data_IF_802304995347
#
_entry.id   IF_802304995347
#
_cell.length_a   1.000
_cell.length_b   1.000
_cell.length_c   1.000
_cell.angle_alpha   90.00
_cell.angle_beta   90.00
_cell.angle_gamma   90.00
#
_symmetry.space_group_name_H-M   'P 1'
#
loop_
_entity.id
_entity.type
_entity.pdbx_description
1 polymer ?
#
# COMPACT_ATOMS: atom_id res chain seq x y z
N UNK A 1 23.02 -82.54 4.44
CA UNK A 1 22.40 -81.66 5.25
C UNK A 1 23.29 -80.76 5.37
N UNK A 2 23.42 -79.52 4.66
CA UNK A 2 24.43 -78.16 4.64
C UNK A 2 23.53 -76.70 4.66
N UNK A 3 23.63 -76.64 5.67
CA UNK A 3 22.14 -75.09 5.79
C UNK A 3 23.81 -74.37 5.17
N UNK A 4 22.97 -73.37 4.12
CA UNK A 4 23.92 -72.09 3.57
C UNK A 4 23.33 -70.96 3.66
N UNK A 5 24.17 -70.51 5.08
CA UNK A 5 23.53 -68.71 5.26
C UNK A 5 23.68 -67.89 4.19
N UNK A 6 22.58 -67.42 3.97
CA UNK A 6 22.29 -65.96 3.26
C UNK A 6 22.64 -64.75 4.35
N UNK A 7 24.09 -64.37 4.00
CA UNK A 7 24.24 -63.26 5.21
C UNK A 7 23.68 -61.90 3.72
N UNK A 8 22.60 -61.09 4.61
CA UNK A 8 22.19 -59.68 3.58
C UNK A 8 22.50 -58.29 3.71
N UNK A 9 23.51 -58.27 2.67
CA UNK A 9 24.32 -56.89 3.07
C UNK A 9 23.77 -55.56 2.87
N UNK A 10 23.30 -54.87 4.12
CA UNK A 10 21.86 -54.09 3.88
C UNK A 10 23.08 -52.37 3.62
N UNK A 11 23.23 -52.11 2.37
CA UNK A 11 23.67 -50.97 1.94
C UNK A 11 22.85 -49.81 2.30
N UNK A 12 23.00 -49.08 3.84
CA UNK A 12 22.54 -47.58 3.75
C UNK A 12 23.21 -47.24 2.90
N UNK A 13 22.42 -46.53 2.18
CA UNK A 13 22.42 -45.12 1.35
C UNK A 13 22.17 -43.88 2.12
N UNK A 14 22.74 -43.20 2.89
CA UNK A 14 23.28 -41.89 3.65
C UNK A 14 23.09 -41.00 2.61
N UNK A 15 21.74 -40.08 2.17
CA UNK A 15 21.93 -39.14 0.93
C UNK A 15 22.22 -38.20 2.14
N UNK A 16 23.08 -37.66 1.90
CA UNK A 16 23.71 -36.12 2.48
C UNK A 16 22.50 -35.34 2.05
N UNK A 17 21.80 -34.62 2.68
CA UNK A 17 20.99 -33.47 2.36
C UNK A 17 21.84 -32.60 2.83
N UNK A 18 22.74 -31.70 1.98
CA UNK A 18 22.94 -30.08 2.26
C UNK A 18 21.93 -29.37 2.10
N UNK A 19 22.15 -28.58 3.24
CA UNK A 19 20.98 -27.71 3.40
C UNK A 19 21.78 -26.47 2.26
N UNK A 20 20.53 -26.06 1.15
CA UNK A 20 20.39 -25.30 0.49
C UNK A 20 20.55 -24.02 1.24
N UNK A 21 21.38 -23.45 1.69
CA UNK A 21 21.01 -22.06 2.71
C UNK A 21 20.56 -20.83 1.02
N UNK A 22 19.60 -21.01 1.15
CA UNK A 22 18.39 -19.92 0.12
C UNK A 22 19.33 -18.62 0.76
N UNK A 23 20.16 -18.22 0.39
CA UNK A 23 20.47 -16.65 0.33
C UNK A 23 18.91 -15.91 0.82
N UNK A 24 18.85 -15.22 2.20
CA UNK A 24 17.27 -14.55 1.99
C UNK A 24 17.51 -13.47 1.60
N UNK A 25 17.19 -13.37 0.33
CA UNK A 25 16.73 -11.58 -0.09
C UNK A 25 15.52 -11.19 0.86
N UNK A 26 15.87 -10.19 1.22
CA UNK A 26 14.95 -9.58 2.12
C UNK A 26 13.88 -8.66 1.63
N UNK A 27 13.15 -9.46 0.76
CA UNK A 27 12.06 -8.78 0.03
C UNK A 27 10.65 -9.87 0.20
N UNK A 28 10.89 -10.68 1.24
CA UNK A 28 9.40 -11.48 1.52
C UNK A 28 8.72 -10.79 2.29
N UNK A 29 8.12 -9.50 2.80
CA UNK A 29 6.78 -8.96 3.29
C UNK A 29 5.77 -9.89 3.40
N UNK A 30 5.78 -10.36 5.14
CA UNK A 30 4.94 -10.91 4.79
C UNK A 30 4.07 -10.20 5.23
N UNK A 31 2.39 -10.84 4.38
CA UNK A 31 1.44 -9.79 4.53
C UNK A 31 0.75 -9.42 5.73
N UNK A 32 0.53 -8.16 5.97
CA UNK A 32 -0.33 -8.26 7.00
C UNK A 32 -1.49 -8.53 7.44
N UNK A 33 -1.97 -8.87 8.85
CA UNK A 33 -3.05 -9.49 9.33
C UNK A 33 -3.62 -9.17 9.36
N UNK A 34 -5.23 -8.96 8.25
CA UNK A 34 -6.61 -8.49 8.44
C UNK A 34 -7.44 -8.55 9.64
N UNK A 35 -8.09 -8.29 10.48
CA UNK A 35 -8.54 -8.51 11.81
C UNK A 35 -9.61 -7.47 11.88
N UNK A 36 -10.83 -7.62 11.86
CA UNK A 36 -11.80 -6.82 12.68
C UNK A 36 -11.33 -6.63 14.00
N UNK A 37 -11.48 -4.85 14.43
CA UNK A 37 -11.51 -4.28 15.78
C UNK A 37 -12.65 -3.94 15.97
N UNK A 38 -13.17 -3.38 17.18
CA UNK A 38 -14.45 -2.68 17.64
C UNK A 38 -14.23 -1.33 16.86
N UNK A 39 -13.72 -0.36 16.75
CA UNK A 39 -13.42 0.68 16.22
C UNK A 39 -13.72 0.54 14.45
N UNK A 40 -12.95 -0.23 13.92
CA UNK A 40 -13.86 -0.63 12.18
C UNK A 40 -15.06 -0.73 12.74
N UNK A 41 -15.85 -1.58 13.24
CA UNK A 41 -16.53 -1.99 13.31
C UNK A 41 -17.80 -1.02 13.72
N UNK A 42 -17.57 -0.01 14.36
CA UNK A 42 -18.18 1.03 14.99
C UNK A 42 -18.12 2.08 13.62
N UNK A 43 -17.02 2.43 13.01
CA UNK A 43 -16.74 2.97 12.00
C UNK A 43 -18.08 2.93 10.75
N UNK A 44 -17.76 1.22 10.54
CA UNK A 44 -18.67 1.50 9.76
C UNK A 44 -20.48 1.14 9.35
N UNK A 45 -20.67 0.76 11.44
CA UNK A 45 -22.10 1.32 11.56
C UNK A 45 -22.29 2.83 11.34
N UNK A 46 -21.58 3.48 11.65
CA UNK A 46 -21.77 4.87 11.78
C UNK A 46 -21.82 5.94 10.20
N UNK A 47 -21.11 5.33 9.43
CA UNK A 47 -20.87 5.36 8.02
C UNK A 47 -22.39 4.78 7.32
N UNK A 48 -22.93 4.02 7.44
CA UNK A 48 -24.01 3.04 7.03
C UNK A 48 -25.14 3.80 7.57
N UNK A 49 -25.01 4.47 8.96
CA UNK A 49 -26.38 5.08 9.54
C UNK A 49 -26.28 6.13 8.75
N UNK A 50 -25.18 7.07 8.38
CA UNK A 50 -25.52 8.74 8.19
C UNK A 50 -25.96 8.16 6.44
N UNK A 51 -25.26 7.17 5.64
CA UNK A 51 -25.78 7.07 4.35
C UNK A 51 -27.08 6.97 4.07
N UNK A 52 -27.83 5.99 5.22
CA UNK A 52 -29.11 5.67 4.64
C UNK A 52 -30.21 6.64 5.57
N UNK A 53 -29.14 8.07 6.21
CA UNK A 53 -30.13 8.93 7.03
C UNK A 53 -30.35 10.15 6.31
N UNK A 54 -28.78 10.77 5.45
CA UNK A 54 -28.16 11.73 5.42
C UNK A 54 -28.05 12.07 4.16
N UNK A 55 -27.71 10.71 3.45
CA UNK A 55 -27.41 10.64 2.19
C UNK A 55 -28.62 11.75 1.44
N UNK A 56 -27.99 12.07 -0.06
CA UNK A 56 -29.36 12.77 -0.45
C UNK A 56 -30.37 12.03 -1.68
N UNK A 57 -29.61 10.17 -1.79
CA UNK A 57 -30.12 9.43 -2.08
C UNK A 57 -31.46 9.00 -1.23
N UNK A 58 -31.20 9.00 -0.19
CA UNK A 58 -31.47 7.60 1.00
C UNK A 58 -31.72 6.91 0.43
N UNK A 59 -31.37 5.92 -0.10
CA UNK A 59 -31.09 4.79 -0.68
C UNK A 59 -30.99 3.79 0.94
N UNK A 60 -31.88 2.76 1.42
CA UNK A 60 -31.80 1.81 2.02
C UNK A 60 -31.03 0.91 1.66
N UNK A 61 -30.48 0.27 2.60
CA UNK A 61 -29.09 -0.69 2.25
C UNK A 61 -30.28 -2.45 2.41
N UNK A 62 -30.46 -3.24 1.40
CA UNK A 62 -31.44 -3.78 1.27
C UNK A 62 -30.37 -5.03 0.59
N UNK A 63 -31.06 -6.29 0.39
CA UNK A 63 -30.59 -7.48 -0.04
C UNK A 63 -29.71 -7.14 -1.96
N UNK A 64 -30.91 -6.10 -2.23
CA UNK A 64 -30.88 -5.61 -3.46
C UNK A 64 -29.69 -4.86 -3.87
N UNK A 65 -29.16 -3.77 -3.06
CA UNK A 65 -28.17 -3.08 -2.91
C UNK A 65 -26.99 -3.77 -2.31
N UNK A 66 -27.40 -4.85 -1.76
CA UNK A 66 -26.16 -5.90 -0.98
C UNK A 66 -24.90 -5.95 -2.37
N UNK A 67 -25.86 -7.19 -3.34
CA UNK A 67 -25.45 -6.96 -4.85
C UNK A 67 -24.27 -6.04 -5.37
N UNK A 68 -24.94 -4.97 -5.60
CA UNK A 68 -24.34 -4.18 -5.97
C UNK A 68 -23.51 -3.64 -5.51
N UNK A 69 -23.47 -3.18 -4.42
CA UNK A 69 -21.92 -3.01 -3.04
C UNK A 69 -20.71 -3.91 -3.51
N UNK A 70 -21.51 -5.00 -3.01
CA UNK A 70 -20.34 -6.49 -4.17
C UNK A 70 -19.89 -6.09 -4.93
N UNK A 71 -20.27 -6.16 -6.01
CA UNK A 71 -19.75 -5.57 -7.20
C UNK A 71 -19.30 -4.44 -7.04
N UNK A 72 -19.65 -3.50 -6.46
CA UNK A 72 -18.44 -2.53 -6.81
C UNK A 72 -17.60 -2.05 -6.19
N UNK A 73 -17.05 -3.39 -5.04
CA UNK A 73 -16.10 -3.47 -4.29
C UNK A 73 -14.66 -4.33 -5.13
N UNK A 74 -15.69 -5.44 -5.37
CA UNK A 74 -14.78 -6.36 -7.07
C UNK A 74 -14.17 -5.86 -8.00
N UNK A 75 -15.19 -4.88 -8.25
CA UNK A 75 -14.40 -3.82 -9.74
C UNK A 75 -13.25 -3.10 -9.18
N UNK A 76 -13.02 -2.44 -7.71
CA UNK A 76 -12.65 -1.39 -7.12
C UNK A 76 -11.26 -2.24 -7.26
N UNK A 77 -11.49 -3.21 -6.65
CA UNK A 77 -10.01 -4.57 -6.84
C UNK A 77 -9.05 -4.92 -8.41
N UNK A 78 -10.40 -4.68 -9.13
CA UNK A 78 -10.03 -5.54 -10.25
C UNK A 78 -10.65 -5.22 -11.03
N UNK A 79 -10.53 -3.81 -11.70
CA UNK A 79 -11.43 -3.14 -12.59
C UNK A 79 -10.89 -3.52 -14.04
N UNK A 80 -9.80 -4.11 -14.25
CA UNK A 80 -9.54 -4.63 -15.54
C UNK A 80 -9.67 -6.37 -15.87
N UNK A 81 -10.20 -6.91 -14.70
CA UNK A 81 -10.56 -8.13 -14.62
C UNK A 81 -9.31 -9.30 -14.77
N UNK A 82 -7.99 -8.82 -14.18
CA UNK A 82 -6.87 -8.94 -14.45
C UNK A 82 -6.09 -9.89 -13.43
N UNK A 83 -6.99 -10.02 -12.11
CA UNK A 83 -6.68 -10.73 -10.82
C UNK A 83 -7.62 -11.79 -10.68
N UNK A 84 -8.89 -11.38 -10.69
CA UNK A 84 -9.58 -12.80 -10.17
C UNK A 84 -10.06 -13.39 -11.37
N UNK A 85 -10.64 -14.74 -11.19
CA UNK A 85 -10.97 -16.01 -12.22
C UNK A 85 -12.15 -16.03 -11.72
N UNK A 86 -12.90 -16.70 -12.82
CA UNK A 86 -14.58 -16.90 -12.63
C UNK A 86 -14.91 -17.89 -11.15
N UNK A 87 -13.91 -18.08 -10.80
CA UNK A 87 -14.26 -19.75 -10.06
C UNK A 87 -14.23 -18.53 -8.06
N UNK A 88 -13.48 -17.52 -8.75
CA UNK A 88 -13.62 -16.67 -7.37
C UNK A 88 -14.79 -15.66 -7.13
N UNK A 89 -14.88 -15.30 -8.26
CA UNK A 89 -16.51 -14.58 -8.19
C UNK A 89 -17.80 -15.58 -8.14
N UNK A 90 -17.47 -17.02 -8.52
CA UNK A 90 -18.70 -17.68 -7.89
C UNK A 90 -18.51 -17.95 -6.09
N UNK A 91 -17.43 -17.93 -5.63
CA UNK A 91 -17.09 -18.02 -4.12
C UNK A 91 -17.68 -16.95 -3.57
N UNK A 92 -17.56 -15.56 -4.06
CA UNK A 92 -17.94 -14.65 -3.05
C UNK A 92 -19.24 -14.42 -3.52
N UNK A 93 -20.15 -14.95 -4.50
CA UNK A 93 -21.93 -15.10 -4.43
C UNK A 93 -22.02 -15.46 -2.98
N UNK A 94 -21.39 -15.87 -2.17
CA UNK A 94 -21.71 -16.27 -0.77
C UNK A 94 -22.20 -15.02 0.08
N UNK A 95 -21.59 -14.21 -0.56
CA UNK A 95 -22.25 -12.20 0.20
C UNK A 95 -23.17 -11.73 -0.69
N UNK A 96 -23.15 -12.89 -1.86
CA UNK A 96 -24.26 -11.52 -2.47
C UNK A 96 -25.60 -10.38 -1.95
N UNK A 97 -25.74 -11.39 -0.91
CA UNK A 97 -27.10 -11.01 0.22
C UNK A 97 -26.80 -10.87 1.72
N UNK A 98 -25.61 -10.49 1.97
CA UNK A 98 -24.92 -10.28 3.26
C UNK A 98 -24.26 -9.17 3.53
N UNK A 99 -23.94 -8.52 2.12
CA UNK A 99 -22.94 -6.97 2.59
C UNK A 99 -24.15 -6.26 3.12
N UNK A 100 -25.59 -5.97 3.09
CA UNK A 100 -26.46 -5.48 3.78
C UNK A 100 -25.91 -5.67 5.41
N UNK A 101 -26.00 -6.54 5.69
CA UNK A 101 -25.70 -7.11 7.11
C UNK A 101 -25.00 -7.02 7.51
N UNK A 102 -23.54 -6.86 6.56
CA UNK A 102 -22.16 -6.97 7.09
C UNK A 102 -21.95 -5.33 7.84
N UNK A 103 -22.58 -4.61 6.78
CA UNK A 103 -22.35 -2.89 6.88
C UNK A 103 -22.98 -2.15 8.17
N UNK A 104 -24.80 -2.87 8.67
CA UNK A 104 -25.17 -2.53 9.48
C UNK A 104 -24.72 -3.46 10.70
N UNK A 105 -24.07 -4.56 10.90
CA UNK A 105 -24.02 -5.18 12.13
C UNK A 105 -22.21 -4.99 12.48
N UNK A 106 -21.37 -3.92 11.16
CA UNK A 106 -19.99 -3.59 11.88
C UNK A 106 -19.37 -4.82 11.49
N UNK A 107 -19.52 -6.25 10.60
CA UNK A 107 -18.90 -7.23 10.42
C UNK A 107 -18.22 -6.95 9.18
N UNK A 108 -16.76 -6.50 9.37
CA UNK A 108 -15.34 -6.69 8.15
C UNK A 108 -15.30 -8.13 7.63
N UNK A 109 -15.59 -9.58 7.97
CA UNK A 109 -15.03 -10.51 7.81
C UNK A 109 -15.25 -10.79 6.03
N UNK A 110 -16.46 -10.43 5.21
CA UNK A 110 -16.98 -10.56 4.21
C UNK A 110 -15.39 -9.89 3.20
N UNK A 111 -15.37 -7.89 3.44
CA UNK A 111 -14.52 -7.51 3.09
C UNK A 111 -13.46 -8.07 2.75
N UNK A 112 -13.00 -8.96 4.10
CA UNK A 112 -11.46 -8.98 4.46
C UNK A 112 -11.19 -10.23 3.30
N UNK A 113 -12.06 -10.82 3.70
CA UNK A 113 -12.36 -12.45 2.57
C UNK A 113 -11.67 -12.13 1.52
N UNK A 114 -12.46 -11.33 0.87
CA UNK A 114 -12.19 -10.89 -0.66
C UNK A 114 -11.12 -10.20 -0.59
N UNK A 115 -10.41 -9.68 0.20
CA UNK A 115 -9.45 -8.98 -0.28
C UNK A 115 -7.88 -9.74 0.15
N UNK A 116 -8.41 -11.05 0.91
CA UNK A 116 -6.99 -12.07 1.41
C UNK A 116 -6.72 -12.64 -0.32
N UNK A 117 -8.01 -13.22 -0.76
CA UNK A 117 -8.28 -13.32 -1.98
C UNK A 117 -7.70 -12.82 -3.07
N UNK A 118 -7.86 -11.42 -3.37
CA UNK A 118 -7.37 -10.70 -4.23
C UNK A 118 -5.66 -10.08 -4.10
N UNK A 119 -4.98 -10.76 -2.44
CA UNK A 119 -3.70 -10.32 -2.38
C UNK A 119 -3.09 -11.95 -2.49
N UNK A 120 -3.54 -12.50 -2.55
CA UNK A 120 -3.26 -13.63 -3.42
C UNK A 120 -3.11 -14.19 -4.75
N UNK A 121 -4.25 -13.31 -5.45
CA UNK A 121 -4.22 -13.60 -6.89
C UNK A 121 -3.30 -12.71 -7.39
N UNK A 122 -2.74 -11.17 -6.80
CA UNK A 122 -1.77 -10.63 -7.16
C UNK A 122 -0.80 -10.86 -6.88
N UNK A 123 -0.40 -11.93 -5.66
CA UNK A 123 1.12 -12.73 -5.71
C UNK A 123 1.29 -13.47 -7.01
N UNK A 124 0.18 -14.12 -7.19
CA UNK A 124 0.50 -15.15 -8.36
C UNK A 124 0.64 -14.62 -9.64
N UNK A 125 -0.30 -13.84 -9.74
CA UNK A 125 0.38 -12.67 -11.08
C UNK A 125 1.70 -12.01 -11.48
N UNK A 126 2.07 -11.53 -10.00
CA UNK A 126 3.48 -10.79 -10.21
C UNK A 126 4.16 -12.13 -10.40
N UNK A 127 4.37 -12.88 -9.61
CA UNK A 127 5.16 -14.52 -9.71
C UNK A 127 5.55 -15.22 -11.36
N UNK A 128 3.92 -15.31 -11.87
CA UNK A 128 3.80 -15.58 -13.19
C UNK A 128 4.55 -14.36 -13.80
N UNK A 129 4.39 -13.35 -14.16
CA UNK A 129 4.87 -12.57 -14.47
C UNK A 129 6.47 -12.18 -14.50
N UNK A 130 7.17 -12.09 -13.45
CA UNK A 130 8.58 -12.56 -13.13
C UNK A 130 9.52 -13.47 -14.25
N UNK A 131 8.61 -14.70 -13.86
CA UNK A 131 8.85 -16.12 -14.66
C UNK A 131 9.07 -15.56 -16.44
N UNK A 132 7.84 -14.86 -16.73
CA UNK A 132 7.27 -14.46 -17.99
C UNK A 132 8.70 -13.62 -18.71
N UNK A 133 8.82 -12.32 -17.78
CA UNK A 133 9.84 -11.74 -17.91
C UNK A 133 11.56 -12.63 -18.27
N UNK A 134 12.03 -13.32 -17.21
CA UNK A 134 12.84 -14.16 -17.73
C UNK A 134 13.05 -14.43 -18.77
N UNK A 135 11.71 -15.22 -19.63
CA UNK A 135 11.85 -16.53 -20.58
C UNK A 135 11.98 -15.03 -21.62
N UNK A 136 11.41 -13.93 -21.36
CA UNK A 136 11.58 -13.16 -22.96
C UNK A 136 12.72 -12.62 -23.47
N UNK A 137 12.98 -13.05 -24.50
CA UNK A 137 14.37 -12.53 -25.21
C UNK A 137 14.51 -11.37 -26.63
N UNK A 138 13.16 -11.67 -27.31
CA UNK A 138 12.68 -11.04 -28.31
C UNK A 138 11.30 -10.40 -28.42
N UNK A 139 10.78 -9.71 -29.50
CA UNK A 139 10.03 -9.18 -29.66
C UNK A 139 9.17 -8.81 -30.81
N UNK A 140 10.09 -10.41 -31.69
CA UNK A 140 9.83 -10.61 -33.33
C UNK A 140 8.28 -11.10 -33.46
N UNK A 141 7.71 -11.43 -32.47
CA UNK A 141 6.24 -12.49 -32.51
C UNK A 141 5.25 -10.89 -33.16
N UNK A 142 4.37 -11.42 -34.03
CA UNK A 142 3.32 -10.63 -34.02
C UNK A 142 2.24 -11.02 -33.47
N UNK A 143 2.20 -10.00 -32.29
CA UNK A 143 1.49 -10.03 -30.63
C UNK A 143 0.54 -9.13 -30.87
N UNK A 144 -0.82 -9.02 -30.60
CA UNK A 144 -1.59 -7.67 -30.26
C UNK A 144 -1.80 -7.70 -28.49
N UNK A 145 -2.09 -6.61 -28.28
CA UNK A 145 -2.25 -6.51 -26.75
C UNK A 145 -2.97 -5.77 -26.47
N UNK A 146 -4.61 -5.49 -26.32
CA UNK A 146 -5.12 -4.68 -25.73
C UNK A 146 -5.15 -3.82 -24.62
N UNK A 147 -4.98 -2.54 -24.74
CA UNK A 147 -5.23 -1.50 -23.46
C UNK A 147 -6.53 -1.26 -23.22
N UNK A 148 -7.42 -1.88 -23.46
CA UNK A 148 -8.74 -1.05 -23.90
C UNK A 148 -9.90 -2.00 -22.65
N UNK A 149 -9.29 -2.97 -22.32
CA UNK A 149 -10.12 -4.21 -21.88
C UNK A 149 -11.22 -3.25 -20.56
N UNK A 150 -11.85 -2.68 -21.79
CA UNK A 150 -13.32 -1.90 -20.52
C UNK A 150 -14.46 -2.82 -21.22
N UNK A 151 -14.86 -3.26 -20.21
CA UNK A 151 -16.05 -4.57 -19.78
C UNK A 151 -15.99 -5.41 -20.40
N UNK A 152 -14.73 -6.09 -19.90
CA UNK A 152 -14.34 -7.48 -20.07
C UNK A 152 -14.94 -8.29 -18.86
N UNK A 153 -15.80 -9.64 -19.08
CA UNK A 153 -15.86 -10.00 -18.19
C UNK A 153 -14.60 -11.20 -17.18
N UNK A 154 -14.88 -11.50 -16.14
CA UNK A 154 -13.57 -12.15 -15.38
C UNK A 154 -13.54 -13.60 -16.53
N UNK A 155 -12.01 -14.06 -16.46
CA UNK A 155 -11.84 -15.03 -17.03
C UNK A 155 -12.03 -16.53 -16.59
N UNK A 156 -12.65 -17.26 -17.18
CA UNK A 156 -12.78 -18.70 -17.02
C UNK A 156 -11.61 -19.08 -15.63
N UNK A 157 -10.28 -18.90 -16.13
CA UNK A 157 -9.01 -19.55 -15.24
C UNK A 157 -8.16 -18.97 -15.78
N UNK A 158 -7.14 -19.65 -14.68
CA UNK A 158 -5.31 -19.22 -14.54
C UNK A 158 -5.16 -19.10 -16.28
N UNK A 159 -5.22 -20.27 -17.09
CA UNK A 159 -4.47 -20.09 -17.96
C UNK A 159 -4.53 -19.20 -19.39
N UNK A 160 -6.00 -18.85 -18.88
CA UNK A 160 -6.32 -17.63 -20.09
C UNK A 160 -5.65 -16.43 -19.67
N UNK A 161 -5.46 -16.11 -18.68
CA UNK A 161 -5.26 -14.85 -17.63
C UNK A 161 -3.46 -15.31 -17.98
N UNK A 162 -2.93 -15.97 -17.75
CA UNK A 162 -1.40 -16.14 -17.78
C UNK A 162 -1.61 -15.84 -19.76
N UNK A 163 -2.03 -15.65 -20.64
CA UNK A 163 -1.78 -15.29 -22.36
C UNK A 163 -2.37 -14.40 -21.83
N UNK A 164 -2.84 -13.16 -20.86
CA UNK A 164 -3.19 -11.97 -20.78
C UNK A 164 -1.96 -11.19 -20.38
N UNK A 165 -1.19 -11.73 -19.29
CA UNK A 165 -0.17 -11.42 -18.45
C UNK A 165 0.78 -11.57 -19.18
N UNK A 166 1.14 -12.54 -19.78
CA UNK A 166 2.19 -12.86 -20.64
C UNK A 166 2.54 -11.43 -22.19
N UNK A 167 1.46 -11.11 -22.00
CA UNK A 167 1.23 -10.56 -23.46
C UNK A 167 1.24 -8.71 -22.66
N UNK A 168 0.80 -8.52 -21.71
CA UNK A 168 0.81 -7.74 -21.01
C UNK A 168 2.62 -7.04 -20.51
N UNK A 169 3.25 -8.13 -20.01
CA UNK A 169 4.64 -7.99 -20.02
C UNK A 169 5.82 -8.03 -20.62
N UNK A 170 5.00 -8.49 -22.09
CA UNK A 170 6.17 -8.56 -23.12
C UNK A 170 5.88 -7.09 -23.33
N UNK A 171 4.85 -6.28 -23.41
CA UNK A 171 4.47 -4.83 -24.03
C UNK A 171 4.88 -4.02 -22.71
N UNK A 172 4.83 -4.43 -21.73
CA UNK A 172 5.79 -3.32 -20.53
C UNK A 172 7.38 -3.15 -20.80
N UNK A 173 8.07 -4.30 -21.04
CA UNK A 173 9.67 -5.11 -21.05
C UNK A 173 9.63 -4.32 -22.84
N UNK A 174 8.59 -4.50 -24.03
CA UNK A 174 9.16 -3.55 -25.17
C UNK A 174 9.32 -1.90 -24.65
N UNK A 175 8.17 -1.59 -24.22
CA UNK A 175 8.32 0.06 -24.02
C UNK A 175 9.43 0.50 -22.91
N UNK A 176 10.30 -0.09 -22.06
CA UNK A 176 11.68 0.27 -21.58
C UNK A 176 12.12 -0.50 -22.42
N UNK A 177 12.34 -0.78 -23.90
CA UNK A 177 13.55 -1.17 -24.65
C UNK A 177 13.10 0.11 -25.64
N UNK A 178 12.35 0.29 -25.87
CA UNK A 178 11.87 1.47 -26.67
C UNK A 178 12.13 2.67 -26.61
N UNK A 179 12.17 2.94 -25.09
CA UNK A 179 12.59 4.54 -24.21
C UNK A 179 14.27 4.37 -24.21
N UNK A 180 14.91 3.13 -25.02
CA UNK A 180 16.66 3.49 -24.69
C UNK A 180 17.23 2.72 -23.92
N UNK A 181 16.53 1.19 -22.88
CA UNK A 181 17.32 0.45 -22.41
C UNK A 181 17.48 -0.72 -23.16
N UNK A 182 19.01 -1.20 -22.83
CA UNK A 182 18.60 -2.94 -22.96
C UNK A 182 17.95 -3.56 -22.26
N UNK A 183 17.89 -4.91 -22.96
CA UNK A 183 16.69 -5.69 -22.70
C UNK A 183 16.89 -6.20 -21.31
N UNK A 184 18.21 -6.53 -20.94
CA UNK A 184 18.91 -7.14 -19.67
C UNK A 184 18.17 -6.00 -18.95
N UNK A 185 18.77 -4.59 -18.31
CA UNK A 185 18.21 -3.44 -17.96
C UNK A 185 16.61 -3.47 -18.06
N UNK A 186 15.93 -3.38 -19.06
CA UNK A 186 14.70 -3.28 -19.08
C UNK A 186 14.07 -4.71 -17.96
N UNK A 187 14.75 -5.90 -17.90
CA UNK A 187 14.27 -7.24 -17.55
C UNK A 187 14.37 -7.00 -15.77
N UNK A 188 15.69 -5.87 -15.44
CA UNK A 188 15.38 -5.73 -14.37
C UNK A 188 14.83 -4.71 -13.08
N UNK A 189 14.79 -3.59 -14.35
CA UNK A 189 13.82 -2.39 -13.99
C UNK A 189 12.28 -2.81 -14.19
N UNK A 190 11.48 -3.70 -14.75
CA UNK A 190 10.25 -4.26 -14.56
C UNK A 190 10.21 -4.96 -13.51
N UNK A 191 11.08 -6.42 -13.30
CA UNK A 191 11.40 -6.97 -12.44
C UNK A 191 11.19 -6.19 -10.55
N UNK A 192 12.13 -5.16 -10.70
CA UNK A 192 12.06 -4.29 -9.56
C UNK A 192 10.84 -3.76 -9.36
N UNK A 193 9.99 -2.82 -10.46
CA UNK A 193 8.59 -2.27 -10.53
C UNK A 193 7.38 -3.41 -9.81
N UNK A 194 7.51 -4.57 -10.59
CA UNK A 194 6.22 -5.82 -9.77
C UNK A 194 7.13 -5.99 -8.19
N UNK A 195 8.16 -6.31 -7.87
CA UNK A 195 8.49 -6.62 -6.14
C UNK A 195 7.72 -5.33 -5.47
N UNK A 196 7.95 -3.98 -6.07
CA UNK A 196 7.47 -3.15 -4.86
C UNK A 196 6.00 -2.83 -5.02
N UNK A 197 5.21 -3.18 -6.34
CA UNK A 197 3.97 -3.26 -6.41
C UNK A 197 2.98 -4.66 -5.64
N UNK A 198 4.00 -5.62 -5.78
CA UNK A 198 3.34 -6.53 -4.32
C UNK A 198 4.00 -6.70 -3.13
N UNK A 199 5.20 -5.78 -2.52
CA UNK A 199 5.37 -5.48 -1.19
C UNK A 199 4.05 -3.87 -1.01
N UNK A 200 3.93 -2.90 -1.60
CA UNK A 200 2.67 -2.53 -1.17
C UNK A 200 1.34 -2.94 -1.12
N UNK A 201 1.10 -4.06 -2.02
CA UNK A 201 -0.38 -5.07 -1.20
C UNK A 201 -0.27 -5.65 -0.36
N UNK A 202 0.69 -6.23 -0.05
CA UNK A 202 1.37 -7.27 1.35
C UNK A 202 1.07 -5.81 2.63
N UNK A 203 1.56 -4.83 2.25
CA UNK A 203 2.03 -3.85 3.76
C UNK A 203 0.34 -3.21 3.48
N UNK A 204 -0.79 -3.56 2.90
CA UNK A 204 -1.97 -3.03 3.23
C UNK A 204 -2.31 -3.79 4.14
N UNK A 205 -3.09 -2.95 5.62
CA UNK A 205 -2.93 -3.31 6.74
C UNK A 205 -5.08 -3.69 6.23
N UNK A 206 -5.84 -3.62 8.05
CA UNK A 206 -6.99 -3.88 8.41
C UNK A 206 -7.92 -2.46 7.70
N UNK A 207 -7.25 -1.03 7.77
CA UNK A 207 -7.43 0.72 7.73
C UNK A 207 -7.80 0.40 6.25
N UNK A 208 -6.87 0.04 5.82
CA UNK A 208 -6.52 0.47 4.42
C UNK A 208 -7.11 -0.11 3.35
N UNK A 209 -7.79 -1.66 4.11
CA UNK A 209 -8.78 -2.60 2.92
C UNK A 209 -9.96 -1.65 3.45
N UNK A 210 -10.33 -1.07 4.61
CA UNK A 210 -11.68 -0.77 5.43
C UNK A 210 -11.90 0.61 4.81
N UNK A 211 -10.66 0.94 4.23
CA UNK A 211 -11.03 2.50 3.28
C UNK A 211 -11.33 1.99 2.52
N UNK A 212 -10.76 0.93 1.53
CA UNK A 212 -11.10 0.81 0.19
C UNK A 212 -12.43 0.11 0.24
N UNK A 213 -13.05 -0.29 1.05
CA UNK A 213 -14.35 -0.94 1.07
C UNK A 213 -15.26 0.41 1.13
N UNK A 214 -14.76 0.94 1.90
CA UNK A 214 -15.84 2.53 2.53
C UNK A 214 -15.65 3.06 0.89
N UNK A 215 -14.47 3.65 0.39
CA UNK A 215 -14.55 4.20 -1.00
C UNK A 215 -15.81 3.84 -2.10
N UNK A 216 -15.70 2.31 -2.34
CA UNK A 216 -16.64 1.71 -2.82
C UNK A 216 -18.05 0.85 -2.89
N UNK A 217 -17.85 1.91 -1.62
CA UNK A 217 -19.45 1.59 -0.47
C UNK A 217 -20.53 3.08 -1.34
N UNK A 218 -19.37 4.08 -0.61
CA UNK A 218 -20.16 5.66 -1.12
C UNK A 218 -20.19 6.25 -2.74
N UNK A 219 -18.62 5.09 -3.17
CA UNK A 219 -19.23 5.31 -5.18
C UNK A 219 -20.54 4.79 -5.30
N UNK A 220 -20.91 3.34 -4.97
CA UNK A 220 -22.04 3.12 -5.13
C UNK A 220 -23.31 4.00 -4.83
N UNK A 221 -23.39 4.47 -3.74
CA UNK A 221 -24.06 5.55 -3.73
C UNK A 221 -24.44 7.00 -4.35
N UNK A 222 -23.12 7.60 -4.71
CA UNK A 222 -23.23 8.74 -5.35
C UNK A 222 -21.11 8.61 -5.71
N UNK A 223 -21.10 8.88 -7.35
CA UNK A 223 -19.81 8.71 -8.02
C UNK A 223 -18.72 9.72 -7.21
N UNK A 224 -19.15 11.28 -6.79
CA UNK A 224 -18.85 11.91 -6.50
C UNK A 224 -18.56 12.11 -4.65
N UNK A 225 -19.43 11.21 -4.22
CA UNK A 225 -19.08 11.09 -2.71
C UNK A 225 -17.36 10.40 -2.45
N UNK A 226 -16.41 10.95 -1.31
CA UNK A 226 -15.44 10.16 -0.84
C UNK A 226 -15.66 9.63 0.53
N UNK A 227 -15.07 8.71 1.16
CA UNK A 227 -15.10 8.47 2.45
C UNK A 227 -13.66 9.14 2.69
N UNK A 228 -13.35 10.30 3.52
CA UNK A 228 -11.65 10.52 3.72
C UNK A 228 -11.50 9.67 5.34
N UNK A 229 -10.05 9.01 5.36
CA UNK A 229 -9.51 8.70 6.41
C UNK A 229 -9.36 10.05 7.25
N UNK A 230 -9.04 9.91 8.41
CA UNK A 230 -8.49 11.18 9.06
C UNK A 230 -6.78 11.36 8.64
N UNK A 231 -5.92 10.51 8.32
CA UNK A 231 -4.63 11.54 7.62
C UNK A 231 -5.26 12.32 6.17
N UNK A 232 -6.22 11.50 4.66
CA UNK A 232 -6.88 12.24 4.11
C UNK A 232 -7.66 13.50 4.68
N UNK A 233 -8.58 13.43 5.06
CA UNK A 233 -9.35 14.69 6.04
C UNK A 233 -8.46 15.70 6.17
N UNK A 234 -7.33 16.00 7.20
CA UNK A 234 -6.22 16.51 7.02
C UNK A 234 -5.67 16.87 5.91
N UNK A 235 -5.35 16.16 5.34
CA UNK A 235 -4.44 16.51 3.80
C UNK A 235 -5.97 18.13 3.19
N UNK A 236 -6.87 16.86 3.07
CA UNK A 236 -8.12 17.86 2.32
C UNK A 236 -8.50 19.55 2.73
N UNK A 237 -8.19 19.21 4.22
CA UNK A 237 -8.29 20.45 5.12
C UNK A 237 -7.17 21.72 4.52
N UNK A 238 -5.81 21.22 4.37
CA UNK A 238 -4.80 21.42 4.46
C UNK A 238 -4.85 22.18 2.88
N UNK A 239 -5.26 22.20 1.66
CA UNK A 239 -5.17 21.59 0.58
C UNK A 239 -7.04 23.25 0.05
N UNK A 240 -7.47 22.84 1.10
CA UNK A 240 -8.42 23.65 0.83
C UNK A 240 -8.62 25.17 1.78
N UNK A 241 -7.55 25.16 3.12
CA UNK A 241 -7.50 26.37 3.73
C UNK A 241 -5.76 26.92 3.34
N UNK A 242 -5.39 26.06 2.77
CA UNK A 242 -4.12 26.25 2.34
C UNK A 242 -3.15 26.93 3.91
N UNK A 243 -3.25 25.90 4.64
CA UNK A 243 -2.71 26.44 5.91
C UNK A 243 -2.52 25.19 6.66
N UNK A 244 -1.69 24.78 7.42
CA UNK A 244 -1.56 23.02 8.71
C UNK A 244 -1.23 24.03 9.82
N UNK A 245 -0.90 23.15 10.74
CA UNK A 245 -0.66 23.33 12.34
C UNK A 245 0.86 22.85 12.46
N UNK A 246 1.89 23.27 12.51
CA UNK A 246 3.29 22.79 12.16
C UNK A 246 4.76 23.12 12.19
N UNK A 247 5.70 23.21 12.32
CA UNK A 247 6.75 23.58 12.49
C UNK A 247 7.53 24.48 10.91
N UNK A 248 6.83 24.27 9.63
CA UNK A 248 6.74 24.69 8.43
C UNK A 248 8.22 24.30 7.85
N UNK A 249 8.16 23.15 7.80
CA UNK A 249 9.14 22.51 6.75
C UNK A 249 8.82 21.54 6.08
N UNK A 250 9.15 21.34 4.71
CA UNK A 250 8.93 20.78 3.75
C UNK A 250 9.92 19.39 4.00
N UNK A 251 9.34 18.15 4.15
CA UNK A 251 10.23 17.15 4.67
C UNK A 251 10.35 15.67 3.33
N UNK A 252 11.35 15.20 3.05
CA UNK A 252 11.25 14.10 2.26
C UNK A 252 12.24 12.75 2.71
N UNK A 253 11.91 12.04 2.45
CA UNK A 253 12.69 10.71 2.63
C UNK A 253 13.68 10.39 1.73
N UNK A 254 15.05 10.46 2.27
CA UNK A 254 16.04 10.23 1.62
C UNK A 254 16.99 9.26 2.07
N UNK A 255 16.83 7.99 1.59
CA UNK A 255 17.41 6.63 2.02
C UNK A 255 16.37 6.09 3.15
N UNK A 256 16.79 6.26 4.50
CA UNK A 256 16.56 6.15 5.68
C UNK A 256 16.33 7.04 6.43
N UNK A 257 16.82 8.35 6.07
CA UNK A 257 16.33 9.89 6.68
C UNK A 257 15.35 10.49 6.03
N UNK A 258 14.15 11.17 7.45
CA UNK A 258 13.56 12.05 7.15
C UNK A 258 13.95 13.52 7.15
N UNK A 259 14.48 13.84 5.90
CA UNK A 259 15.22 15.20 5.18
C UNK A 259 14.70 16.54 5.25
N UNK A 260 15.25 17.22 5.50
CA UNK A 260 14.79 18.95 5.23
C UNK A 260 14.66 19.59 3.62
N UNK A 261 13.53 19.21 3.10
CA UNK A 261 13.55 19.95 1.56
C UNK A 261 14.05 21.36 1.69
N UNK A 262 12.99 22.08 2.43
CA UNK A 262 12.50 23.10 2.06
C UNK A 262 12.04 23.54 3.66
N UNK A 263 12.61 25.00 3.77
CA UNK A 263 11.80 25.62 4.94
C UNK A 263 11.01 26.85 4.66
N UNK A 264 9.72 26.80 5.21
CA UNK A 264 8.41 27.83 4.58
C UNK A 264 8.85 29.21 5.07
N UNK A 265 8.72 30.60 4.37
CA UNK A 265 8.85 31.53 5.28
C UNK A 265 7.92 31.86 5.68
N UNK A 266 8.45 32.88 6.65
CA UNK A 266 7.41 33.18 8.16
C UNK A 266 7.15 32.15 8.90
N UNK A 267 7.37 30.83 9.02
CA UNK A 267 7.44 29.64 9.66
C UNK A 267 8.31 29.66 11.02
N UNK A 268 7.53 28.81 12.06
CA UNK A 268 8.43 28.72 13.25
C UNK A 268 9.88 28.48 12.69
N UNK A 269 9.97 27.37 12.26
CA UNK A 269 11.07 26.74 11.74
C UNK A 269 12.19 27.94 10.87
N UNK A 270 11.50 28.85 9.97
CA UNK A 270 12.10 30.26 9.35
C UNK A 270 12.55 31.31 10.44
N UNK A 271 12.04 31.42 11.68
CA UNK A 271 11.62 32.48 12.51
C UNK A 271 13.24 32.39 13.55
N UNK A 272 12.86 30.52 13.76
CA UNK A 272 14.19 29.94 14.39
C UNK A 272 15.42 30.11 14.10
N UNK A 273 15.60 29.80 12.72
CA UNK A 273 16.59 29.80 11.74
C UNK A 273 17.78 28.69 12.09
N UNK A 274 17.85 27.67 12.87
CA UNK A 274 18.57 26.69 13.51
C UNK A 274 18.39 25.47 12.22
N UNK A 275 17.02 24.93 11.95
CA UNK A 275 16.75 24.38 11.04
C UNK A 275 17.22 24.43 9.68
N UNK A 276 17.69 23.76 8.56
CA UNK A 276 18.45 24.11 7.18
C UNK A 276 17.78 22.88 6.53
N UNK A 277 17.73 23.86 5.31
CA UNK A 277 17.78 22.40 4.19
C UNK A 277 18.91 21.43 4.02
N UNK A 278 18.91 20.30 3.63
CA UNK A 278 19.48 18.86 3.85
C UNK A 278 19.94 18.48 5.40
N UNK A 279 19.55 19.01 6.27
CA UNK A 279 19.42 18.04 7.77
C UNK A 279 18.66 17.35 7.57
N UNK A 280 18.88 15.89 8.44
CA UNK A 280 17.96 15.00 8.87
C UNK A 280 17.70 15.06 10.02
N UNK A 281 16.54 14.51 10.54
CA UNK A 281 15.60 14.44 11.49
C UNK A 281 15.90 12.87 11.72
N UNK A 282 16.61 12.55 12.78
CA UNK A 282 17.26 11.27 13.64
C UNK A 282 16.21 10.81 14.79
N UNK A 283 15.63 11.99 15.55
CA UNK A 283 14.83 11.45 16.74
C UNK A 283 14.13 13.07 16.89
N UNK A 284 12.81 12.25 17.82
CA UNK A 284 12.07 13.16 18.01
C UNK A 284 11.66 13.42 19.49
N UNK A 285 11.47 13.91 20.40
CA UNK A 285 11.24 13.99 22.08
C UNK A 285 10.08 13.89 22.58
N UNK A 286 9.54 12.70 22.47
CA UNK A 286 8.24 12.47 23.32
C UNK A 286 8.30 13.62 24.80
N UNK A 287 7.76 14.56 24.63
CA UNK A 287 7.14 15.32 25.72
C UNK A 287 6.11 14.80 27.31
N UNK A 288 5.40 13.69 26.67
CA UNK A 288 4.87 13.11 27.82
C UNK A 288 5.92 12.29 28.65
N UNK A 289 6.77 11.64 28.07
CA UNK A 289 7.76 10.47 28.69
C UNK A 289 8.93 10.97 28.85
N UNK A 290 9.43 12.27 28.28
CA UNK A 290 10.48 12.33 27.82
C UNK A 290 11.51 11.44 27.49
N UNK A 291 11.23 10.85 26.73
CA UNK A 291 11.63 9.90 25.53
C UNK A 291 12.10 10.10 24.16
N UNK A 292 13.62 10.08 23.87
CA UNK A 292 13.75 10.14 22.32
C UNK A 292 13.27 9.26 21.71
N UNK A 293 12.44 9.21 20.62
CA UNK A 293 11.80 8.59 19.45
C UNK A 293 13.09 8.20 18.75
N UNK A 294 13.58 7.49 18.41
CA UNK A 294 14.61 7.28 17.14
C UNK A 294 13.52 7.10 15.98
N UNK A 295 14.03 7.83 14.76
CA UNK A 295 12.83 7.89 13.86
C UNK A 295 13.88 7.69 12.28
N UNK A 296 15.02 7.08 12.10
CA UNK A 296 15.45 6.67 11.35
C UNK A 296 15.06 5.46 10.96
N UNK A 297 14.73 5.05 9.96
CA UNK A 297 14.25 3.98 8.94
C UNK A 297 12.22 4.25 8.79
N UNK A 298 12.12 5.26 9.68
CA UNK A 298 10.44 5.30 9.71
C UNK A 298 9.80 6.06 8.35
N UNK A 299 8.19 5.77 8.07
CA UNK A 299 8.06 6.05 6.82
C UNK A 299 7.82 7.31 7.08
N UNK A 300 7.60 8.47 5.77
CA UNK A 300 7.83 9.85 6.38
C UNK A 300 6.03 10.38 6.86
N UNK A 301 5.62 9.85 6.44
CA UNK A 301 4.10 10.28 6.91
C UNK A 301 3.92 10.21 8.63
N UNK A 302 4.83 8.95 9.08
CA UNK A 302 4.58 8.57 10.57
C UNK A 302 5.71 9.27 11.19
N UNK A 303 6.74 9.91 10.55
CA UNK A 303 7.19 11.09 11.39
C UNK A 303 6.58 12.60 11.11
N UNK A 304 5.95 13.10 10.22
CA UNK A 304 5.16 13.68 9.95
C UNK A 304 4.33 14.22 10.98
N UNK A 305 3.37 13.13 11.24
CA UNK A 305 2.29 13.35 12.58
C UNK A 305 2.92 13.53 13.97
N UNK A 306 3.98 13.31 14.19
CA UNK A 306 4.66 13.52 15.80
C UNK A 306 4.98 15.12 15.30
N UNK A 307 5.46 15.20 14.41
CA UNK A 307 6.34 16.61 14.18
C UNK A 307 4.87 18.03 14.42
N UNK A 308 3.77 17.64 13.27
CA UNK A 308 2.80 18.39 13.18
C UNK A 308 2.50 18.23 14.71
N UNK A 309 0.96 19.38 15.18
CA UNK A 309 0.47 19.33 16.47
C UNK A 309 -0.31 20.49 16.74
N UNK A 310 -1.22 20.39 17.24
CA UNK A 310 -1.94 21.37 17.93
C UNK A 310 -0.99 23.10 17.77
N UNK A 311 -1.50 24.29 17.46
CA UNK A 311 -0.85 25.80 17.96
C UNK A 311 -0.51 26.01 19.09
N UNK A 312 0.62 26.38 19.25
CA UNK A 312 1.57 26.93 20.71
C UNK A 312 1.92 25.80 21.36
N UNK A 313 1.71 24.89 20.73
CA UNK A 313 2.66 23.17 21.81
C UNK A 313 4.25 23.41 21.01
N UNK A 314 5.29 22.53 22.02
CA UNK A 314 6.29 23.16 21.15
C UNK A 314 6.51 21.35 20.79
N UNK A 315 7.64 21.19 20.20
CA UNK A 315 8.18 20.07 19.63
C UNK A 315 9.78 19.91 19.19
N UNK A 316 10.56 18.79 20.22
CA UNK A 316 11.70 19.21 20.20
C UNK A 316 12.40 17.97 18.92
N UNK A 317 13.43 18.62 18.03
CA UNK A 317 13.77 17.57 17.21
C UNK A 317 15.51 17.22 17.44
N UNK A 318 15.75 16.24 17.48
CA UNK A 318 17.48 15.79 17.24
C UNK A 318 17.55 15.76 15.55
N UNK A 319 18.60 16.26 15.26
CA UNK A 319 19.03 16.94 13.54
C UNK A 319 20.37 16.45 14.09
N UNK A 320 20.63 15.85 12.58
CA UNK A 320 21.96 15.36 12.35
C UNK A 320 22.59 16.42 11.65
N UNK A 321 22.94 17.56 11.66
CA UNK A 321 23.16 18.59 10.43
C UNK A 321 23.87 17.93 9.13
N UNK A 322 23.50 19.09 7.94
CA UNK A 322 23.96 18.48 6.80
C UNK A 322 25.68 18.34 6.82
N UNK A 323 26.24 17.61 6.03
CA UNK A 323 27.64 17.51 5.70
C UNK A 323 28.13 16.45 6.92
N UNK A 324 27.55 16.58 8.07
CA UNK A 324 27.90 15.56 9.31
C UNK A 324 28.08 13.82 8.62
N UNK A 325 29.00 13.25 9.18
CA UNK A 325 28.85 11.91 9.21
C UNK A 325 28.14 10.94 9.74
N UNK A 326 27.75 10.10 9.41
CA UNK A 326 26.56 9.22 10.81
C UNK A 326 26.85 9.35 12.00
N UNK A 327 28.28 9.66 12.20
CA UNK A 327 28.51 9.75 13.63
C UNK A 327 28.73 11.14 13.93
N UNK A 328 28.28 11.77 13.32
CA UNK A 328 28.25 13.74 13.35
C UNK A 328 27.58 14.00 14.83
N UNK A 329 28.03 15.17 15.18
CA UNK A 329 26.84 15.82 16.60
C UNK A 329 25.33 15.90 16.56
N UNK A 330 24.77 15.19 16.57
CA UNK A 330 23.39 15.68 16.75
C UNK A 330 23.31 16.47 17.68
N UNK A 331 22.18 17.39 17.63
CA UNK A 331 21.22 18.35 18.71
C UNK A 331 20.43 18.28 18.35
N UNK A 332 19.72 19.29 19.70
CA UNK A 332 18.17 19.25 19.75
C UNK A 332 17.72 20.37 19.49
N UNK A 333 16.29 20.16 19.03
CA UNK A 333 15.98 21.95 18.27
C UNK A 333 14.25 21.72 18.75
N UNK A 334 14.53 22.79 19.88
CA UNK A 334 13.05 22.47 20.01
C UNK A 334 11.96 23.71 19.16
N UNK A 335 10.97 23.96 18.31
CA UNK A 335 10.60 24.63 17.96
C UNK A 335 8.94 24.74 18.26
N UNK A 336 8.62 25.66 18.68
CA UNK A 336 6.94 26.24 18.87
C UNK A 336 6.24 25.70 17.65
N UNK A 337 5.16 25.06 17.60
CA UNK A 337 4.15 24.68 16.54
C UNK A 337 3.06 25.86 16.15
N UNK A 338 2.91 26.48 15.36
CA UNK A 338 2.31 27.86 14.94
C UNK A 338 1.63 27.25 13.46
N UNK A 339 0.34 27.99 13.21
CA UNK A 339 -0.34 28.16 11.89
C UNK A 339 0.63 28.86 10.73
N UNK A 340 0.75 27.56 9.99
CA UNK A 340 1.73 28.18 8.44
C UNK A 340 1.10 28.05 7.14
N UNK A 341 1.00 29.28 6.32
CA UNK A 341 0.74 29.59 6.07
C UNK A 341 1.24 29.14 4.30
N UNK A 342 0.65 28.21 3.78
CA UNK A 342 0.95 27.96 2.22
C UNK A 342 0.75 29.07 0.97
N UNK A 343 1.30 30.10 0.90
CA UNK A 343 1.19 31.62 0.21
C UNK A 343 1.59 31.24 -0.96
N UNK A 344 2.09 30.25 -1.68
CA UNK A 344 2.67 29.95 -2.95
C UNK A 344 1.44 29.13 -3.80
N UNK A 345 0.82 28.81 -3.17
CA UNK A 345 -0.80 27.93 -4.01
C UNK A 345 -2.17 28.68 -3.73
N UNK A 346 -1.98 29.42 -3.20
CA UNK A 346 -2.51 31.07 -3.18
C UNK A 346 -2.68 31.31 -4.79
N UNK A 347 -4.08 30.92 -5.51
CA UNK A 347 -4.37 31.61 -6.65
C UNK A 347 -4.26 32.89 -7.05
N UNK A 348 -2.84 32.90 -8.09
CA UNK A 348 -2.79 34.53 -8.41
C UNK A 348 -3.90 34.64 -9.51
#
# INVERSE_FOLDING_TARGET
MIMNDFKLLLVLIVVLFSPITLANDSNNTVPSLLSNNPEHSHLLKLITAISEQGHFSKEKITNETSYLILKSYLNTLDSRKMYFVQSDINYFQRYRYKIDDALKNGNLEPIFDIFRIYRLRVQQRIEYSMQSIESTNDFLANEEYDFSKKNTQWEKDNSILDLSWNKKTKNELLSIVLAGQTIEKAKKTLNKRYLKYLSRINDYDSDDVLDIFLNSYVHFLDPHSNYLNPNRAEEYEIQTTLSYQGIGASLELNEDYVQVQAIIPGSPASKKGELKPLDKIIGILDDENNNLIDVIGWELDEVVKLIRGPKNTNITLQILPTGSNPDGNPYLLTLERDEVELEQQAAS
#
